data_IF_331203500616
#
_entry.id   IF_331203500616
#
_cell.length_a   1.000
_cell.length_b   1.000
_cell.length_c   1.000
_cell.angle_alpha   90.00
_cell.angle_beta   90.00
_cell.angle_gamma   90.00
#
_symmetry.space_group_name_H-M   'P 1'
#
loop_
_entity.id
_entity.type
_entity.pdbx_description
1 polymer ?
#
# COMPACT_ATOMS: atom_id res chain seq x y z
N UNK A 1 -0.88 23.33 10.50
CA UNK A 1 -2.00 22.94 10.37
C UNK A 1 -3.31 22.97 10.12
N UNK A 2 -4.36 21.85 9.54
CA UNK A 2 -5.85 22.71 9.05
C UNK A 2 -6.85 22.54 10.61
N UNK A 3 -7.71 23.56 10.92
CA UNK A 3 -8.50 23.46 11.94
C UNK A 3 -9.63 22.39 12.07
N UNK A 4 -9.73 21.68 12.68
CA UNK A 4 -10.41 19.88 12.92
C UNK A 4 -11.46 19.91 11.78
N UNK A 5 -12.55 20.90 11.88
CA UNK A 5 -13.94 20.62 10.83
C UNK A 5 -13.15 21.32 9.42
N UNK A 6 -12.20 21.73 9.08
CA UNK A 6 -11.45 21.18 7.97
C UNK A 6 -10.16 20.25 7.54
N UNK A 7 -10.08 19.48 8.14
CA UNK A 7 -9.36 18.35 7.87
C UNK A 7 -10.03 16.89 7.28
N UNK A 8 -11.12 16.81 7.03
CA UNK A 8 -12.18 15.83 5.91
C UNK A 8 -11.98 16.63 5.00
N UNK A 9 -12.04 17.96 4.12
CA UNK A 9 -12.60 18.65 3.03
C UNK A 9 -10.90 18.14 2.88
N UNK A 10 -10.06 18.80 3.45
CA UNK A 10 -8.76 19.12 2.98
C UNK A 10 -8.21 17.68 2.74
N UNK A 11 -8.00 16.31 2.93
CA UNK A 11 -8.30 14.86 2.93
C UNK A 11 -8.62 14.76 1.60
N UNK A 12 -9.90 15.08 1.14
CA UNK A 12 -10.55 14.98 0.05
C UNK A 12 -9.98 15.83 -1.00
N UNK A 13 -9.48 17.05 -0.87
CA UNK A 13 -8.80 17.69 -2.11
C UNK A 13 -7.49 17.15 -2.11
N UNK A 14 -7.27 16.55 -1.01
CA UNK A 14 -5.29 16.00 -1.75
C UNK A 14 -6.06 14.72 -2.06
N UNK A 15 -6.77 13.82 -1.97
CA UNK A 15 -6.71 12.70 -2.77
C UNK A 15 -7.47 13.09 -3.89
N UNK A 16 -8.20 13.92 -4.25
CA UNK A 16 -7.93 14.31 -5.82
C UNK A 16 -7.14 14.85 -6.42
N UNK A 17 -6.24 15.72 -5.94
CA UNK A 17 -5.12 15.63 -6.54
C UNK A 17 -4.06 14.68 -6.92
N UNK A 18 -3.90 13.90 -6.10
CA UNK A 18 -2.85 12.86 -5.97
C UNK A 18 -2.46 12.31 -7.15
N UNK A 19 -3.77 11.74 -8.04
CA UNK A 19 -3.36 10.86 -8.97
C UNK A 19 -2.32 12.05 -10.24
N UNK A 20 -3.00 12.96 -10.15
CA UNK A 20 -1.53 13.98 -11.27
C UNK A 20 -1.06 14.05 -10.97
N UNK A 21 -0.12 14.21 -9.70
CA UNK A 21 1.26 14.69 -8.84
C UNK A 21 1.95 13.47 -8.62
N UNK A 22 1.46 12.40 -7.78
CA UNK A 22 2.26 11.26 -7.18
C UNK A 22 2.30 10.04 -7.68
N UNK A 23 1.21 9.63 -9.08
CA UNK A 23 1.59 8.47 -9.32
C UNK A 23 2.88 8.14 -10.94
N UNK A 24 2.88 9.45 -11.53
CA UNK A 24 3.78 9.25 -12.81
C UNK A 24 5.30 9.14 -12.08
N UNK A 25 5.72 10.34 -11.24
CA UNK A 25 7.13 10.48 -10.58
C UNK A 25 7.58 9.80 -9.65
N UNK A 26 6.85 8.64 -9.71
CA UNK A 26 7.07 7.17 -8.30
C UNK A 26 7.84 6.50 -9.23
N UNK A 27 8.68 6.22 -8.49
CA UNK A 27 9.78 4.86 -8.79
C UNK A 27 9.47 4.10 -8.30
N UNK A 28 9.58 2.43 -8.36
CA UNK A 28 10.19 0.86 -7.81
C UNK A 28 11.23 1.05 -6.83
N UNK A 29 11.19 0.52 -5.35
CA UNK A 29 12.62 0.09 -4.87
C UNK A 29 13.38 -1.05 -5.98
N UNK A 30 14.64 -1.31 -5.85
CA UNK A 30 15.05 -2.05 -6.85
C UNK A 30 15.00 -3.65 -6.13
N UNK A 31 14.56 -4.37 -7.20
CA UNK A 31 13.96 -5.33 -7.00
C UNK A 31 12.62 -5.82 -6.46
N UNK A 32 11.53 -4.11 -6.03
CA UNK A 32 10.17 -4.98 -5.75
C UNK A 32 9.14 -5.38 -6.88
N UNK A 33 9.40 -5.23 -7.79
CA UNK A 33 8.83 -6.05 -9.11
C UNK A 33 9.16 -7.60 -8.68
N UNK A 34 10.42 -7.98 -9.15
CA UNK A 34 11.13 -9.00 -9.00
C UNK A 34 10.56 -9.81 -8.11
N UNK A 35 10.74 -9.53 -6.37
CA UNK A 35 10.28 -9.86 -5.34
C UNK A 35 8.86 -10.69 -5.22
N UNK A 36 7.84 -9.49 -5.82
CA UNK A 36 6.16 -10.33 -6.07
C UNK A 36 6.57 -11.24 -6.73
N UNK A 37 7.11 -11.12 -8.17
CA UNK A 37 6.73 -11.87 -9.44
C UNK A 37 7.32 -13.72 -8.97
N UNK A 38 8.29 -13.66 -7.79
CA UNK A 38 9.47 -14.59 -7.83
C UNK A 38 8.53 -15.81 -6.81
N UNK A 39 7.86 -14.81 -5.43
CA UNK A 39 7.15 -15.23 -4.31
C UNK A 39 5.51 -16.24 -5.44
N UNK A 40 5.32 -15.34 -6.39
CA UNK A 40 4.23 -15.78 -7.11
C UNK A 40 4.90 -17.27 -8.00
N UNK A 41 5.58 -17.02 -8.55
CA UNK A 41 6.23 -18.18 -9.88
C UNK A 41 6.54 -19.11 -9.04
N UNK A 42 6.99 -19.47 -6.82
CA UNK A 42 7.46 -20.43 -6.44
C UNK A 42 5.84 -21.03 -5.77
N UNK A 43 4.95 -20.35 -6.18
CA UNK A 43 3.61 -21.01 -5.93
C UNK A 43 2.94 -20.09 -4.58
N UNK A 44 4.07 -18.92 -4.30
CA UNK A 44 3.51 -18.34 -3.06
C UNK A 44 2.43 -17.30 -3.39
N UNK A 45 1.72 -16.33 -2.75
CA UNK A 45 1.12 -15.25 -2.66
C UNK A 45 1.62 -13.96 -2.00
N UNK A 46 1.83 -12.68 -2.90
CA UNK A 46 1.73 -11.50 -2.05
C UNK A 46 0.88 -10.89 -1.64
N UNK A 47 1.08 -10.22 -0.82
CA UNK A 47 -0.21 -9.42 -0.56
C UNK A 47 -0.04 -7.85 -0.48
N UNK A 48 -0.46 -6.91 -0.50
CA UNK A 48 0.07 -5.74 -0.33
C UNK A 48 -0.90 -5.13 1.02
N UNK A 49 -0.69 -4.92 2.50
CA UNK A 49 -1.35 -4.15 3.22
C UNK A 49 -0.75 -2.40 3.47
N UNK A 50 -1.47 -1.32 3.14
CA UNK A 50 -0.95 -0.32 3.50
C UNK A 50 -2.14 0.56 4.32
N UNK A 51 -1.40 2.02 4.74
CA UNK A 51 -2.66 2.82 5.71
C UNK A 51 -2.76 3.68 4.25
N UNK A 52 -2.05 3.61 3.12
CA UNK A 52 -2.55 4.28 2.26
C UNK A 52 -4.02 4.20 1.53
N UNK A 53 -4.34 5.27 1.32
CA UNK A 53 -6.10 5.53 0.36
C UNK A 53 -5.83 4.41 -0.75
N UNK A 54 -6.48 3.30 -0.63
CA UNK A 54 -6.90 1.93 -1.35
C UNK A 54 -6.22 2.06 -2.79
N UNK A 55 -7.37 2.77 -3.22
CA UNK A 55 -7.34 3.31 -5.25
C UNK A 55 -5.96 4.04 -5.09
N UNK A 56 -5.23 4.89 -4.63
CA UNK A 56 -3.82 5.31 -4.50
C UNK A 56 -2.80 4.51 -5.07
N UNK A 57 -2.91 3.21 -3.54
CA UNK A 57 -2.18 2.26 -3.88
C UNK A 57 -2.44 1.43 -4.83
N UNK A 58 -3.50 1.08 -5.38
CA UNK A 58 -3.55 0.49 -6.85
C UNK A 58 -3.29 1.00 -7.93
N UNK A 59 -3.29 2.65 -7.86
CA UNK A 59 -2.64 3.21 -9.13
C UNK A 59 -1.29 3.20 -8.90
N UNK A 60 -0.11 3.02 -7.91
CA UNK A 60 0.35 2.94 -7.55
C UNK A 60 0.96 1.76 -8.22
N UNK A 61 0.67 0.50 -7.59
CA UNK A 61 0.90 -0.92 -8.22
C UNK A 61 1.04 -1.00 -9.75
N UNK A 62 -0.16 -0.69 -10.51
CA UNK A 62 -0.64 -0.52 -11.59
C UNK A 62 0.61 0.51 -12.77
N UNK A 63 0.80 1.65 -12.12
CA UNK A 63 1.87 2.24 -12.72
C UNK A 63 3.13 1.64 -12.69
N UNK A 64 3.81 0.74 -11.51
CA UNK A 64 4.72 0.34 -11.45
C UNK A 64 4.66 -0.73 -12.12
N UNK A 65 3.30 -1.84 -12.51
CA UNK A 65 3.82 -2.93 -13.17
C UNK A 65 3.73 -4.21 -11.69
N UNK A 66 3.49 -3.84 -11.17
CA UNK A 66 3.64 -4.69 -9.70
C UNK A 66 2.50 -4.99 -9.44
N UNK A 67 2.49 -7.06 -9.44
CA UNK A 67 0.89 -7.20 -9.33
C UNK A 67 1.19 -8.30 -8.16
N UNK A 68 0.15 -7.48 -7.30
CA UNK A 68 0.10 -8.88 -6.00
C UNK A 68 -1.15 -9.44 -6.40
N UNK A 69 -1.49 -10.08 -5.21
CA UNK A 69 -2.32 -10.64 -5.06
C UNK A 69 -3.81 -10.50 -4.30
N UNK A 70 -3.30 -9.62 -4.03
CA UNK A 70 -4.40 -8.74 -2.85
C UNK A 70 -4.00 -7.24 -2.69
N UNK A 71 -4.93 -6.37 -2.57
CA UNK A 71 -4.41 -4.66 -1.34
C UNK A 71 -5.26 -4.71 -0.74
N UNK A 72 -5.25 -4.43 0.36
CA UNK A 72 -6.00 -3.73 1.74
C UNK A 72 -5.31 -2.63 1.94
N UNK A 73 -5.88 -1.20 1.89
CA UNK A 73 -5.56 -0.01 2.08
C UNK A 73 -6.05 0.61 3.38
N UNK A 74 -5.93 1.50 3.90
CA UNK A 74 -6.50 2.03 4.87
C UNK A 74 -6.46 1.20 6.69
N UNK A 75 -5.42 0.85 6.70
CA UNK A 75 -4.90 -0.13 7.55
C UNK A 75 -3.52 0.68 8.28
N UNK A 76 -3.65 1.15 9.21
CA UNK A 76 -2.41 1.73 10.07
C UNK A 76 -1.86 1.08 11.48
N UNK A 77 -0.91 0.61 11.17
CA UNK A 77 -0.03 0.32 12.52
C UNK A 77 -0.11 -1.39 12.63
N UNK A 78 -0.94 -1.56 14.15
CA UNK A 78 -1.68 -3.23 14.27
C UNK A 78 -2.75 -3.72 13.61
N UNK A 79 -3.61 -2.56 13.16
CA UNK A 79 -4.79 -2.91 12.36
C UNK A 79 -4.21 -3.86 11.41
N UNK A 80 -3.14 -3.42 10.57
CA UNK A 80 -2.13 -4.37 9.58
C UNK A 80 -2.43 -5.66 9.65
N UNK A 81 -2.20 -6.24 11.19
CA UNK A 81 -2.63 -7.25 11.38
C UNK A 81 -3.51 -8.35 11.44
N UNK A 82 -5.09 -7.67 11.41
CA UNK A 82 -5.89 -8.39 10.87
C UNK A 82 -6.04 -8.69 8.89
N UNK A 83 -5.97 -7.89 8.34
CA UNK A 83 -5.47 -8.59 6.93
C UNK A 83 -4.45 -9.30 6.80
N UNK A 84 -3.56 -9.06 7.62
CA UNK A 84 -2.35 -10.28 7.41
C UNK A 84 -3.07 -11.81 7.80
N UNK A 85 -3.49 -11.76 9.05
CA UNK A 85 -4.16 -12.87 9.56
C UNK A 85 -5.19 -13.67 8.96
N UNK A 86 -6.20 -12.69 8.22
CA UNK A 86 -7.05 -12.97 7.19
C UNK A 86 -6.68 -13.96 6.07
N UNK A 87 -5.26 -13.07 5.18
CA UNK A 87 -4.60 -13.45 3.69
C UNK A 87 -3.68 -14.58 4.47
N UNK A 88 -3.50 -15.32 5.54
CA UNK A 88 -2.49 -15.92 5.79
C UNK A 88 -1.16 -15.72 5.95
N UNK A 89 -0.79 -14.65 5.81
CA UNK A 89 0.93 -14.28 5.54
C UNK A 89 1.52 -14.77 6.90
N UNK A 90 2.62 -15.60 6.22
CA UNK A 90 3.32 -16.43 7.31
C UNK A 90 5.16 -15.54 7.28
N UNK A 91 5.23 -14.28 6.44
CA UNK A 91 6.12 -13.36 6.39
C UNK A 91 5.63 -11.97 5.62
N UNK A 92 6.10 -10.90 6.83
CA UNK A 92 5.59 -9.32 6.63
C UNK A 92 7.03 -8.58 6.65
N UNK A 93 7.12 -7.93 5.76
CA UNK A 93 7.80 -6.43 5.32
C UNK A 93 7.54 -4.97 5.63
N UNK A 94 7.55 -4.33 6.64
CA UNK A 94 7.73 -2.93 5.91
C UNK A 94 8.65 -2.24 6.62
N UNK A 95 8.48 -0.69 6.73
CA UNK A 95 9.84 0.23 6.71
C UNK A 95 9.15 0.84 7.91
N UNK A 96 8.20 0.83 8.20
CA UNK A 96 7.80 1.48 9.81
C UNK A 96 7.92 1.13 10.72
N UNK A 97 8.08 1.33 12.04
CA UNK A 97 8.18 0.88 13.56
C UNK A 97 6.20 0.43 13.69
N UNK A 98 5.36 1.03 12.94
CA UNK A 98 3.99 0.28 13.04
C UNK A 98 4.12 -0.94 12.47
N UNK A 99 4.52 -1.15 11.65
CA UNK A 99 4.51 -2.24 11.22
C UNK A 99 5.23 -3.73 11.62
N UNK A 100 6.17 -3.51 12.44
CA UNK A 100 6.84 -4.63 13.67
C UNK A 100 6.33 -4.62 15.29
N UNK A 101 4.91 -4.05 15.98
CA UNK A 101 4.66 -4.01 16.74
C UNK A 101 3.75 -4.97 16.73
#
# INVERSE_FOLDING_TARGET
>A
WFPAAEVAAAGDRYRELYPGHAIAPTTALAGARDSVAEVRALGGRAVVVTAKYEPNAKLHLAHLGIEPDAVVGWLWAEAKGEALREHGAQVYVGDHTGDVR
#
